data_IF_299559067283
#
_entry.id   IF_299559067283
#
_cell.length_a   1.000
_cell.length_b   1.000
_cell.length_c   1.000
_cell.angle_alpha   90.00
_cell.angle_beta   90.00
_cell.angle_gamma   90.00
#
_symmetry.space_group_name_H-M   'P 1'
#
loop_
_entity.id
_entity.type
_entity.pdbx_description
1 polymer ?
#
# COMPACT_ATOMS: atom_id res chain seq x y z
N UNK A 1 -15.09 -2.31 24.85
CA UNK A 1 -13.76 -1.96 24.57
C UNK A 1 -13.15 -3.39 24.03
N UNK A 2 -13.51 -4.77 23.88
CA UNK A 2 -12.70 -6.15 23.42
C UNK A 2 -13.30 -6.26 22.07
N UNK A 3 -14.89 -5.24 21.83
CA UNK A 3 -14.99 -5.24 20.44
C UNK A 3 -13.77 -5.03 19.15
N UNK A 4 -13.30 -3.30 19.60
CA UNK A 4 -12.59 -2.88 19.18
C UNK A 4 -10.94 -3.30 18.89
N UNK A 5 -10.53 -4.41 20.02
CA UNK A 5 -9.67 -4.93 19.95
C UNK A 5 -9.31 -6.06 19.24
N UNK A 6 -11.07 -6.75 19.03
CA UNK A 6 -10.97 -8.07 18.40
C UNK A 6 -11.00 -7.35 16.61
N UNK A 7 -11.76 -6.32 16.31
CA UNK A 7 -11.80 -5.77 14.89
C UNK A 7 -9.93 -5.39 14.46
N UNK A 8 -9.52 -4.50 15.58
CA UNK A 8 -8.24 -4.56 15.05
C UNK A 8 -7.08 -5.60 14.75
N UNK A 9 -7.76 -6.66 15.50
CA UNK A 9 -6.72 -8.00 15.09
C UNK A 9 -6.98 -8.52 13.98
N UNK A 10 -8.00 -8.65 13.90
CA UNK A 10 -8.64 -9.21 12.89
C UNK A 10 -8.28 -8.22 11.64
N UNK A 11 -8.29 -6.32 11.04
CA UNK A 11 -7.81 -5.96 10.19
C UNK A 11 -6.73 -6.53 9.76
N UNK A 12 -6.03 -6.27 11.00
CA UNK A 12 -3.93 -6.30 10.88
C UNK A 12 -3.67 -8.20 10.69
N UNK A 13 -4.82 -8.95 10.80
CA UNK A 13 -4.38 -10.14 10.13
C UNK A 13 -4.53 -10.59 8.99
N UNK A 14 -6.15 -10.03 8.18
CA UNK A 14 -6.22 -9.93 6.97
C UNK A 14 -5.27 -9.08 5.97
N UNK A 15 -4.58 -7.81 6.74
CA UNK A 15 -3.38 -6.85 5.97
C UNK A 15 -2.16 -8.09 5.92
N UNK A 16 -1.59 -8.55 6.96
CA UNK A 16 -0.40 -9.38 7.24
C UNK A 16 -0.98 -10.49 5.89
N UNK A 17 -1.83 -10.92 5.38
CA UNK A 17 -1.98 -12.17 4.53
C UNK A 17 -2.21 -11.26 3.12
N UNK A 18 -2.43 -10.49 2.73
CA UNK A 18 -2.72 -9.81 2.04
C UNK A 18 -1.14 -9.50 1.30
N UNK A 19 -0.31 -8.92 2.37
CA UNK A 19 1.06 -8.45 2.22
C UNK A 19 1.67 -9.35 1.44
N UNK A 20 1.79 -10.71 2.66
CA UNK A 20 2.53 -12.02 1.91
C UNK A 20 1.78 -12.57 0.89
N UNK A 21 0.35 -12.48 0.37
CA UNK A 21 0.38 -12.88 -1.20
C UNK A 21 0.92 -11.92 -2.13
N UNK A 22 1.09 -10.33 -2.08
CA UNK A 22 1.95 -9.32 -2.65
C UNK A 22 3.32 -9.97 -2.82
N UNK A 23 4.06 -10.25 -1.51
CA UNK A 23 5.59 -10.85 -1.50
C UNK A 23 5.38 -12.05 -2.35
N UNK A 24 4.78 -12.91 -2.55
CA UNK A 24 5.14 -13.95 -3.53
C UNK A 24 4.74 -13.80 -5.00
N UNK A 25 4.32 -12.80 -5.53
CA UNK A 25 4.88 -12.24 -6.29
C UNK A 25 6.22 -11.64 -6.91
N UNK A 26 6.93 -11.49 -6.03
CA UNK A 26 8.29 -10.94 -6.59
C UNK A 26 9.07 -12.02 -6.84
N UNK A 27 8.71 -13.09 -6.32
CA UNK A 27 9.57 -14.64 -6.98
C UNK A 27 9.25 -14.52 -8.74
N UNK A 28 7.81 -14.85 -9.14
CA UNK A 28 7.47 -14.74 -10.81
C UNK A 28 8.22 -13.51 -11.43
N UNK A 29 8.10 -12.22 -10.87
CA UNK A 29 8.70 -11.17 -11.21
C UNK A 29 10.10 -11.81 -11.49
N UNK A 30 10.79 -11.74 -9.92
CA UNK A 30 12.68 -11.81 -10.40
C UNK A 30 12.90 -13.11 -11.44
N UNK A 31 12.34 -13.96 -11.67
CA UNK A 31 12.65 -15.02 -12.71
C UNK A 31 12.06 -14.74 -13.59
N UNK A 32 11.15 -13.53 -14.50
CA UNK A 32 10.59 -13.48 -15.15
C UNK A 32 12.07 -12.35 -15.71
N UNK A 33 12.01 -11.44 -15.01
CA UNK A 33 12.85 -10.28 -15.44
C UNK A 33 14.87 -11.20 -15.46
N UNK A 34 14.88 -12.02 -14.67
CA UNK A 34 16.37 -12.49 -15.28
C UNK A 34 16.40 -13.24 -16.20
N UNK A 35 15.60 -13.60 -16.48
CA UNK A 35 15.08 -14.75 -17.81
C UNK A 35 14.98 -13.66 -18.88
N UNK A 36 14.27 -12.38 -19.08
CA UNK A 36 14.26 -12.05 -19.85
C UNK A 36 15.94 -11.13 -20.33
N UNK A 37 16.65 -10.89 -19.34
CA UNK A 37 17.90 -10.46 -18.98
C UNK A 37 18.58 -11.39 -19.83
N UNK A 38 18.93 -12.60 -19.41
CA UNK A 38 19.26 -13.39 -20.03
C UNK A 38 18.99 -13.88 -21.82
N UNK A 39 17.88 -14.49 -21.60
CA UNK A 39 17.01 -13.71 -23.31
C UNK A 39 17.82 -13.12 -24.14
N UNK A 40 17.93 -11.34 -23.74
CA UNK A 40 19.20 -10.53 -24.43
C UNK A 40 19.90 -10.80 -24.86
N UNK A 41 20.80 -11.34 -23.63
CA UNK A 41 22.09 -11.53 -23.56
C UNK A 41 22.76 -12.77 -24.24
N UNK A 42 22.33 -13.57 -24.37
CA UNK A 42 22.36 -15.00 -25.05
C UNK A 42 21.66 -15.47 -26.46
N UNK A 43 20.67 -14.63 -26.77
CA UNK A 43 19.77 -15.27 -27.46
C UNK A 43 19.48 -13.96 -28.77
N UNK A 44 19.78 -13.06 -28.21
CA UNK A 44 19.41 -11.44 -28.61
C UNK A 44 18.06 -11.56 -28.73
N UNK A 45 17.16 -11.79 -27.92
CA UNK A 45 15.59 -11.93 -28.17
C UNK A 45 14.98 -11.52 -27.07
N UNK A 46 14.40 -10.71 -26.75
CA UNK A 46 13.63 -10.07 -25.65
C UNK A 46 12.43 -11.11 -25.36
N UNK A 47 12.08 -11.60 -24.03
CA UNK A 47 10.62 -11.86 -23.87
C UNK A 47 10.08 -11.07 -24.39
N UNK A 48 8.71 -10.96 -25.02
CA UNK A 48 7.83 -9.77 -25.23
C UNK A 48 6.87 -9.51 -24.22
N UNK A 49 6.42 -8.43 -23.40
CA UNK A 49 5.73 -8.20 -22.61
C UNK A 49 6.45 -8.03 -21.21
N UNK A 50 7.60 -8.77 -21.22
CA UNK A 50 8.28 -9.60 -19.79
C UNK A 50 8.01 -8.33 -18.61
N UNK A 51 8.97 -7.04 -19.56
CA UNK A 51 8.93 -5.32 -18.68
C UNK A 51 7.50 -5.34 -18.15
N UNK A 52 6.31 -5.11 -18.71
CA UNK A 52 5.00 -4.99 -18.76
C UNK A 52 4.49 -5.85 -17.22
N UNK A 53 4.84 -7.11 -17.22
CA UNK A 53 4.39 -7.92 -16.78
C UNK A 53 5.05 -7.41 -15.13
N UNK A 54 6.41 -7.36 -15.45
CA UNK A 54 7.17 -6.98 -14.16
C UNK A 54 6.74 -5.80 -13.88
N UNK A 55 6.11 -4.55 -14.48
CA UNK A 55 5.50 -3.38 -13.63
C UNK A 55 4.50 -3.54 -12.79
N UNK A 56 3.52 -4.62 -13.54
CA UNK A 56 1.84 -4.71 -13.05
C UNK A 56 2.20 -5.75 -11.77
N UNK A 57 2.97 -6.57 -11.65
CA UNK A 57 3.01 -7.55 -10.41
C UNK A 57 3.63 -6.97 -9.47
N UNK A 58 4.95 -5.67 -9.67
CA UNK A 58 5.60 -4.31 -9.03
C UNK A 58 4.00 -3.55 -7.93
N UNK A 59 3.19 -3.31 -9.00
CA UNK A 59 2.65 -2.31 -8.83
C UNK A 59 1.36 -2.94 -7.82
N UNK A 60 0.93 -4.44 -8.04
CA UNK A 60 0.48 -4.98 -7.20
C UNK A 60 0.62 -5.38 -5.80
N UNK A 61 2.04 -5.70 -5.88
CA UNK A 61 2.91 -5.80 -4.38
C UNK A 61 2.88 -4.89 -3.55
N UNK A 62 3.06 -3.15 -4.23
CA UNK A 62 3.43 -2.23 -3.33
C UNK A 62 2.27 -1.91 -2.76
N UNK A 63 1.09 -1.63 -3.65
CA UNK A 63 0.18 -1.51 -3.49
C UNK A 63 -0.66 -2.27 -2.09
N UNK A 64 -0.55 -3.65 -2.06
CA UNK A 64 -0.92 -4.68 -1.54
C UNK A 64 -0.58 -4.53 0.19
N UNK A 65 1.07 -4.56 -0.38
CA UNK A 65 1.79 -4.14 1.46
C UNK A 65 2.31 -2.62 1.81
N UNK A 66 1.25 -1.85 1.32
CA UNK A 66 1.17 -0.24 1.97
C UNK A 66 0.31 -0.65 3.11
N UNK A 67 -0.96 -1.45 3.23
CA UNK A 67 -1.41 -0.94 4.38
C UNK A 67 -0.59 -2.18 5.51
N UNK A 68 -0.11 -2.82 5.51
CA UNK A 68 0.78 -3.96 6.02
C UNK A 68 2.11 -2.49 6.89
N UNK A 69 2.88 -2.27 5.81
CA UNK A 69 3.42 -1.07 6.10
C UNK A 69 3.24 0.28 7.02
N UNK A 70 2.04 0.42 7.40
CA UNK A 70 1.81 1.20 7.93
C UNK A 70 1.17 0.67 9.34
N UNK A 71 1.37 -0.43 9.54
CA UNK A 71 0.80 -1.40 10.42
C UNK A 71 2.25 -1.79 11.39
N UNK A 72 3.37 -2.14 10.76
CA UNK A 72 4.45 -1.99 11.65
C UNK A 72 5.02 -0.55 11.37
N UNK A 73 4.56 0.01 11.44
CA UNK A 73 4.52 1.88 11.50
C UNK A 73 6.49 2.08 10.64
N UNK A 74 6.61 1.07 9.61
CA UNK A 74 7.59 1.07 8.66
C UNK A 74 7.72 2.65 7.97
N UNK A 75 6.97 3.52 7.92
CA UNK A 75 7.39 4.57 6.92
C UNK A 75 8.07 4.92 7.90
N UNK A 76 8.96 6.41 6.99
CA UNK A 76 9.65 6.87 7.68
C UNK A 76 9.13 7.83 8.59
N UNK A 77 9.66 8.42 9.81
CA UNK A 77 9.51 8.94 10.72
C UNK A 77 10.29 10.18 11.09
N UNK A 78 10.38 11.41 11.41
CA UNK A 78 10.70 12.41 11.86
C UNK A 78 10.72 11.80 13.32
N UNK A 79 11.01 10.44 14.05
CA UNK A 79 10.81 10.61 15.42
C UNK A 79 12.16 11.53 16.07
N UNK A 80 12.90 11.72 15.55
CA UNK A 80 14.20 12.55 16.17
C UNK A 80 13.25 14.04 16.35
N UNK A 81 13.16 14.61 15.64
CA UNK A 81 12.25 15.85 15.86
C UNK A 81 11.27 16.18 16.83
N UNK A 82 10.37 15.27 16.35
CA UNK A 82 9.32 15.22 17.58
C UNK A 82 9.77 14.70 19.07
N UNK A 83 10.03 13.77 19.28
CA UNK A 83 10.52 13.38 20.51
C UNK A 83 11.40 14.73 21.63
N UNK A 84 11.55 15.89 20.91
CA UNK A 84 11.98 16.49 21.53
C UNK A 84 10.63 17.79 22.43
N UNK A 85 9.72 17.57 21.65
CA UNK A 85 8.54 17.87 22.09
C UNK A 85 7.62 17.29 22.92
N UNK A 86 6.96 18.52 23.82
CA UNK A 86 6.30 18.08 25.17
C UNK A 86 5.34 16.74 24.77
N UNK A 87 4.60 15.84 25.37
CA UNK A 87 3.82 14.74 24.96
C UNK A 87 2.91 14.82 24.59
N UNK A 88 2.20 16.06 25.31
CA UNK A 88 1.06 16.72 24.31
C UNK A 88 1.16 17.03 23.22
N UNK A 89 2.00 17.92 22.93
CA UNK A 89 2.14 18.33 21.62
C UNK A 89 2.75 17.20 20.38
N UNK A 90 3.30 16.51 20.79
CA UNK A 90 3.55 14.93 19.93
C UNK A 90 2.22 13.76 19.45
N UNK A 91 1.38 14.08 21.02
CA UNK A 91 0.12 13.47 20.32
C UNK A 91 -0.93 14.39 19.43
N UNK A 92 -0.77 16.11 19.27
CA UNK A 92 -0.98 16.93 19.10
C UNK A 92 -0.63 16.45 17.82
N UNK A 93 0.65 16.57 17.28
CA UNK A 93 1.30 16.31 15.86
C UNK A 93 0.61 15.06 15.39
N UNK A 94 1.31 13.80 15.81
CA UNK A 94 0.49 12.64 15.58
C UNK A 94 -0.62 12.58 14.65
N UNK A 95 -1.84 13.17 15.80
CA UNK A 95 -3.54 13.32 15.05
C UNK A 95 -3.57 14.34 13.76
N UNK A 96 -2.60 15.45 13.64
CA UNK A 96 -2.97 16.08 12.71
C UNK A 96 -2.19 15.68 11.15
N UNK A 97 -0.82 15.19 11.39
CA UNK A 97 -0.34 14.02 10.09
C UNK A 97 -1.15 12.98 9.91
N UNK A 98 -1.60 11.96 10.78
CA UNK A 98 -2.75 10.81 10.33
C UNK A 98 -3.84 11.59 9.74
N UNK A 99 -4.26 12.76 10.43
CA UNK A 99 -5.48 13.17 9.96
C UNK A 99 -5.26 13.66 8.02
N UNK A 100 -4.21 14.39 7.49
CA UNK A 100 -3.68 15.13 6.55
C UNK A 100 -3.46 13.49 5.69
N UNK A 101 -2.88 12.79 6.01
CA UNK A 101 -2.60 11.28 5.32
C UNK A 101 -3.66 10.84 5.05
N UNK A 102 -4.73 10.79 6.02
CA UNK A 102 -5.92 10.22 5.79
C UNK A 102 -6.67 10.54 4.33
N UNK A 103 -6.89 12.27 4.62
CA UNK A 103 -7.48 13.11 3.72
C UNK A 103 -6.88 12.96 2.04
N UNK A 104 -5.28 13.02 2.06
CA UNK A 104 -4.71 12.15 0.81
C UNK A 104 -4.97 11.04 0.51
N UNK A 105 -5.01 9.80 1.02
CA UNK A 105 -5.22 8.73 0.75
C UNK A 105 -6.67 8.82 0.36
N UNK A 106 -7.79 9.14 1.34
CA UNK A 106 -9.10 9.37 0.60
C UNK A 106 -9.81 9.71 -0.71
N UNK A 107 -8.45 10.79 -1.32
CA UNK A 107 -8.56 11.33 -2.63
C UNK A 107 -8.25 9.97 -3.36
N UNK A 108 -6.90 9.44 -3.27
CA UNK A 108 -6.41 8.81 -3.89
C UNK A 108 -7.30 7.52 -4.21
N UNK A 109 -7.89 6.67 -3.17
CA UNK A 109 -9.04 5.72 -3.08
C UNK A 109 -9.99 5.93 -3.76
N UNK A 110 -10.62 7.32 -3.60
CA UNK A 110 -11.23 7.90 -4.70
C UNK A 110 -11.40 7.89 -5.90
N UNK A 111 -10.41 8.81 -6.09
CA UNK A 111 -9.75 8.76 -7.95
C UNK A 111 -9.37 7.57 -8.64
N UNK A 112 -8.97 6.40 -7.62
CA UNK A 112 -8.53 5.02 -8.14
C UNK A 112 -9.88 4.20 -8.40
N UNK A 113 -10.96 4.44 -7.71
CA UNK A 113 -12.04 3.65 -7.89
C UNK A 113 -12.49 4.37 -9.17
N UNK A 114 -13.08 5.89 -9.18
CA UNK A 114 -13.76 6.06 -10.30
C UNK A 114 -12.64 5.98 -11.93
N UNK A 115 -11.59 6.32 -11.76
CA UNK A 115 -10.56 6.12 -12.54
C UNK A 115 -10.55 4.93 -13.48
N UNK A 116 -10.61 3.68 -12.41
CA UNK A 116 -10.96 2.23 -12.21
C UNK A 116 -11.87 1.62 -13.07
N UNK A 117 -13.20 2.32 -13.02
CA UNK A 117 -14.59 1.99 -13.45
C UNK A 117 -14.62 2.32 -14.81
N UNK A 118 -14.25 3.46 -15.27
CA UNK A 118 -13.75 4.23 -16.40
C UNK A 118 -13.08 3.91 -17.02
N UNK A 119 -12.09 3.56 -17.23
CA UNK A 119 -10.82 3.62 -17.82
C UNK A 119 -11.16 1.77 -18.64
N UNK A 120 -11.22 2.42 -19.81
CA UNK A 120 -10.90 1.38 -20.85
C UNK A 120 -9.26 1.39 -21.71
N UNK A 121 -8.32 2.33 -20.91
CA UNK A 121 -6.99 1.86 -22.04
C UNK A 121 -6.60 -0.27 -21.36
N UNK A 122 -5.94 -0.32 -22.53
CA UNK A 122 -4.88 -1.44 -22.41
C UNK A 122 -3.55 -0.82 -22.82
N UNK A 123 -2.64 -1.95 -22.00
CA UNK A 123 -1.56 -1.72 -22.24
C UNK A 123 -0.56 -2.46 -23.65
N UNK A 124 0.33 -2.05 -24.11
CA UNK A 124 0.84 -1.51 -25.32
C UNK A 124 1.11 -2.88 -25.83
N UNK A 125 1.71 -3.92 -25.02
CA UNK A 125 2.19 -4.69 -25.86
C UNK A 125 1.18 -6.33 -25.55
N UNK A 126 0.78 -6.06 -24.50
CA UNK A 126 -0.17 -7.51 -23.57
C UNK A 126 -1.16 -6.90 -23.87
N UNK A 127 -1.55 -6.20 -24.61
CA UNK A 127 -3.01 -5.34 -24.45
C UNK A 127 -4.26 -5.75 -22.82
N UNK A 128 -3.61 -6.01 -22.27
CA UNK A 128 -3.81 -6.08 -20.74
C UNK A 128 -4.80 -4.74 -20.06
N UNK A 129 -6.07 -5.20 -19.91
CA UNK A 129 -7.00 -3.98 -19.41
C UNK A 129 -6.32 -3.27 -18.01
N UNK A 130 -5.79 -1.90 -17.97
CA UNK A 130 -5.20 -1.06 -17.13
C UNK A 130 -6.46 -0.95 -16.04
N UNK A 131 -7.53 -1.09 -16.02
CA UNK A 131 -8.52 -0.68 -15.22
C UNK A 131 -8.62 -2.00 -14.16
N UNK A 132 -7.94 -3.19 -14.13
CA UNK A 132 -7.67 -3.94 -13.07
C UNK A 132 -6.83 -3.63 -12.03
N UNK A 133 -5.43 -3.09 -12.64
CA UNK A 133 -4.25 -2.19 -11.55
C UNK A 133 -5.16 -1.24 -10.69
N UNK A 134 -5.74 -0.06 -12.03
CA UNK A 134 -6.02 0.98 -11.05
C UNK A 134 -7.36 0.89 -9.78
N UNK A 135 -7.64 -0.81 -9.92
CA UNK A 135 -9.12 -0.82 -9.25
C UNK A 135 -8.22 -1.27 -7.75
N UNK A 136 -6.89 -2.48 -7.82
CA UNK A 136 -5.95 -2.46 -6.85
C UNK A 136 -5.46 -0.83 -5.75
N UNK A 137 -5.14 0.02 -6.34
CA UNK A 137 -4.86 0.98 -6.10
C UNK A 137 -6.43 1.43 -5.03
N UNK A 138 -7.61 1.62 -5.34
CA UNK A 138 -8.71 1.67 -4.67
C UNK A 138 -8.13 0.35 -3.08
N UNK A 139 -8.41 -0.52 -3.53
CA UNK A 139 -8.16 -1.35 -2.56
C UNK A 139 -7.36 -1.55 -1.07
N UNK A 140 -5.96 -1.46 -2.09
CA UNK A 140 -4.87 -0.85 -1.40
C UNK A 140 -5.12 0.16 -0.65
N UNK A 141 -5.67 1.34 -0.94
CA UNK A 141 -5.68 2.40 -0.38
C UNK A 141 -6.76 2.69 0.54
N UNK A 142 -8.00 1.77 0.41
CA UNK A 142 -8.75 1.41 1.54
C UNK A 142 -8.50 0.87 2.64
N UNK A 143 -7.56 -0.31 2.30
CA UNK A 143 -6.94 -1.25 3.30
C UNK A 143 -5.66 0.08 4.16
N UNK A 144 -5.54 0.79 3.56
CA UNK A 144 -4.77 1.89 4.32
C UNK A 144 -5.15 2.74 5.05
N UNK A 145 -6.36 3.06 4.56
CA UNK A 145 -7.40 3.37 5.11
C UNK A 145 -7.77 3.39 6.74
N UNK A 146 -8.47 2.21 6.36
CA UNK A 146 -8.49 1.54 7.63
C UNK A 146 -7.35 1.26 8.93
N UNK A 147 -5.57 0.87 8.47
CA UNK A 147 -4.85 1.14 8.88
C UNK A 147 -5.06 2.66 9.90
N UNK A 148 -4.55 3.78 9.07
CA UNK A 148 -5.08 4.98 9.58
C UNK A 148 -5.84 5.10 10.33
N UNK A 149 -7.26 4.91 10.20
CA UNK A 149 -8.16 5.31 11.56
C UNK A 149 -7.81 4.37 13.04
N UNK A 150 -6.94 2.88 12.57
CA UNK A 150 -6.93 2.57 13.76
C UNK A 150 -5.85 3.30 14.93
N UNK A 151 -5.03 4.05 13.55
CA UNK A 151 -4.31 4.79 14.53
C UNK A 151 -4.45 6.22 14.88
N UNK A 152 -5.36 6.86 13.82
CA UNK A 152 -5.70 8.03 15.12
C UNK A 152 -6.86 7.82 15.81
N UNK A 153 -7.35 6.36 16.41
CA UNK A 153 -8.43 6.09 17.45
C UNK A 153 -6.80 6.18 18.61
N UNK A 154 -6.41 5.53 18.68
CA UNK A 154 -5.09 4.96 19.60
C UNK A 154 -4.64 6.10 19.22
N UNK A 155 -4.35 7.37 18.94
CA UNK A 155 -3.48 8.43 19.68
C UNK A 155 -4.29 9.75 20.02
N UNK A 156 -5.79 9.36 19.85
CA UNK A 156 -6.95 10.56 20.40
C UNK A 156 -7.15 9.56 22.05
N UNK A 157 -6.90 8.45 22.00
CA UNK A 157 -7.02 7.48 22.89
C UNK A 157 -6.00 8.09 23.99
N UNK A 158 -4.51 8.35 23.75
CA UNK A 158 -3.48 8.54 24.79
C UNK A 158 -3.63 9.92 24.92
N UNK A 159 -4.42 11.07 23.91
CA UNK A 159 -4.48 12.97 24.63
C UNK A 159 -5.22 12.68 25.54
N UNK A 160 -6.57 11.83 25.48
CA UNK A 160 -7.72 11.75 26.58
C UNK A 160 -6.97 11.42 28.00
N UNK A 161 -6.68 10.45 28.23
CA UNK A 161 -5.72 9.68 29.10
C UNK A 161 -4.62 10.18 30.20
N UNK A 162 -3.98 11.44 29.33
CA UNK A 162 -3.09 12.49 30.05
C UNK A 162 -3.63 13.85 30.27
#
# INVERSE_FOLDING_TARGET
>A
MEYLLKLRKGIQRVTFYICVAGMVLLLPMMLLTAGDVIGRATLSRPIPGAVEISEYMLAVFILLSLAYTQQVKGHVRLSFFISRLSPRVQSVVEIVTTLLSLFIIFIVVWQGWVIGIHETTVSDMLRIPQSLFKLFVAVGGFLLCLEFLIDLAASTKKLVRR
#
